data_IF_677270325936
#
_entry.id   IF_677270325936
#
_cell.length_a   1.000
_cell.length_b   1.000
_cell.length_c   1.000
_cell.angle_alpha   90.00
_cell.angle_beta   90.00
_cell.angle_gamma   90.00
#
_symmetry.space_group_name_H-M   'P 1'
#
loop_
_entity.id
_entity.type
_entity.pdbx_description
1 polymer ?
#
# COMPACT_ATOMS: atom_id res chain seq x y z
N UNK A 1 6.05 -19.51 34.86
CA UNK A 1 6.29 -19.43 33.42
C UNK A 1 4.70 -18.18 32.62
N UNK A 2 3.89 -19.38 33.16
CA UNK A 2 2.47 -19.11 32.58
C UNK A 2 1.54 -18.99 34.27
N UNK A 3 0.33 -17.77 34.10
CA UNK A 3 -0.08 -17.90 35.29
C UNK A 3 -1.68 -18.41 34.72
N UNK A 4 -2.39 -17.90 33.81
CA UNK A 4 -3.72 -18.12 33.56
C UNK A 4 -3.35 -18.60 32.04
N UNK A 5 -3.37 -20.34 31.96
CA UNK A 5 -3.45 -20.70 30.41
C UNK A 5 -4.54 -20.32 29.65
N UNK A 6 -5.93 -20.11 29.99
CA UNK A 6 -6.79 -19.60 29.01
C UNK A 6 -6.44 -17.99 29.04
N UNK A 7 -6.50 -17.09 29.57
CA UNK A 7 -6.03 -16.10 29.30
C UNK A 7 -4.97 -16.32 28.30
N UNK A 8 -3.79 -16.77 28.12
CA UNK A 8 -2.52 -16.91 27.24
C UNK A 8 -3.24 -17.25 25.90
N UNK A 9 -4.02 -18.63 26.14
CA UNK A 9 -4.08 -18.78 25.06
C UNK A 9 -5.52 -17.81 24.04
N UNK A 10 -6.25 -17.24 25.23
CA UNK A 10 -7.28 -16.00 24.31
C UNK A 10 -6.50 -15.32 23.55
N UNK A 11 -5.27 -14.39 24.22
CA UNK A 11 -4.62 -13.43 23.18
C UNK A 11 -4.35 -13.97 22.33
N UNK A 12 -3.54 -14.82 21.99
CA UNK A 12 -2.75 -15.32 20.83
C UNK A 12 -3.69 -15.67 20.06
N UNK A 13 -5.02 -16.52 20.25
CA UNK A 13 -5.80 -16.35 19.11
C UNK A 13 -6.39 -15.25 18.71
N UNK A 14 -6.55 -14.29 19.26
CA UNK A 14 -6.82 -12.25 19.07
C UNK A 14 -5.87 -12.39 18.13
N UNK A 15 -4.83 -12.10 18.74
CA UNK A 15 -3.43 -11.95 18.19
C UNK A 15 -3.76 -12.33 16.71
N UNK A 16 -3.85 -13.61 16.48
CA UNK A 16 -3.88 -14.32 15.12
C UNK A 16 -5.08 -13.45 14.04
N UNK A 17 -6.20 -13.67 14.71
CA UNK A 17 -7.04 -12.34 13.99
C UNK A 17 -7.02 -10.88 13.47
N UNK A 18 -6.45 -10.56 14.82
CA UNK A 18 -5.52 -9.05 14.15
C UNK A 18 -4.72 -8.84 13.43
N UNK A 19 -3.66 -9.96 12.95
CA UNK A 19 -2.83 -10.37 12.09
C UNK A 19 -3.82 -10.49 10.70
N UNK A 20 -5.16 -11.32 10.74
CA UNK A 20 -5.52 -11.71 9.20
C UNK A 20 -5.94 -10.27 9.17
N UNK A 21 -6.71 -9.69 9.71
CA UNK A 21 -7.50 -8.39 9.52
C UNK A 21 -6.24 -6.98 8.78
N UNK A 22 -5.47 -7.21 9.95
CA UNK A 22 -4.19 -6.14 9.35
C UNK A 22 -3.90 -6.56 7.75
N UNK A 23 -3.49 -7.68 7.36
CA UNK A 23 -3.27 -7.75 5.80
C UNK A 23 -3.89 -7.58 4.99
N UNK A 24 -3.87 -6.11 4.58
CA UNK A 24 -4.57 -5.73 3.23
C UNK A 24 -3.68 -5.69 2.04
N UNK A 25 -4.13 -6.92 1.28
CA UNK A 25 -3.67 -7.26 0.40
C UNK A 25 -4.62 -7.99 -0.83
N UNK A 26 -4.70 -7.86 -1.68
CA UNK A 26 -4.10 -7.58 -2.75
C UNK A 26 -3.47 -6.46 -2.75
N UNK A 27 -4.28 -5.12 -2.31
CA UNK A 27 -4.29 -3.71 -2.29
C UNK A 27 -4.09 -3.34 -1.24
N UNK A 28 -3.28 -2.32 -1.78
CA UNK A 28 -2.98 -1.48 -0.41
C UNK A 28 -3.55 -0.41 0.40
N UNK A 29 -4.17 -1.08 1.40
CA UNK A 29 -5.41 -0.48 2.17
C UNK A 29 -4.51 0.61 3.12
N UNK A 30 -3.68 1.04 3.04
CA UNK A 30 -2.98 1.96 3.35
C UNK A 30 -2.69 3.55 2.82
N UNK A 31 -3.29 3.01 1.32
CA UNK A 31 -3.05 4.14 0.50
C UNK A 31 -3.71 5.66 0.76
N UNK A 32 -5.01 5.63 1.48
CA UNK A 32 -5.67 6.94 2.02
C UNK A 32 -5.24 7.05 3.65
N UNK A 33 -4.50 6.03 4.16
CA UNK A 33 -5.04 6.39 5.67
C UNK A 33 -3.69 7.04 6.25
N UNK A 34 -4.46 8.60 7.03
CA UNK A 34 -4.26 9.20 7.58
C UNK A 34 -3.17 9.44 8.69
N UNK A 35 -4.23 7.52 9.33
CA UNK A 35 -3.43 7.14 11.13
C UNK A 35 -3.44 6.21 10.97
N UNK A 36 -2.37 5.62 11.14
CA UNK A 36 -1.82 4.01 11.65
C UNK A 36 -1.67 3.71 12.99
N UNK A 37 -2.08 2.91 14.04
CA UNK A 37 -2.37 2.50 15.08
C UNK A 37 -1.46 0.80 14.89
N UNK A 38 -0.28 0.31 15.27
CA UNK A 38 0.45 -0.65 14.94
C UNK A 38 -0.06 -1.67 14.19
N UNK A 39 -0.29 -0.58 12.85
CA UNK A 39 -0.62 -1.11 11.60
C UNK A 39 -1.57 -0.98 11.14
N UNK A 40 -3.13 -0.56 12.27
CA UNK A 40 -4.17 -0.45 11.41
C UNK A 40 -4.71 0.84 11.17
N UNK A 41 -5.15 0.77 9.79
CA UNK A 41 -5.52 2.04 9.68
C UNK A 41 -6.92 2.80 10.47
N UNK A 42 -6.61 3.94 10.65
CA UNK A 42 -7.85 4.19 11.94
C UNK A 42 -8.82 5.49 11.13
N UNK A 43 -7.79 6.08 10.20
CA UNK A 43 -8.58 7.41 9.68
C UNK A 43 -8.18 7.96 8.03
N UNK A 44 -9.35 7.54 7.08
CA UNK A 44 -9.20 8.01 5.64
C UNK A 44 -9.53 9.36 5.45
N UNK A 45 -9.62 9.86 4.47
CA UNK A 45 -10.17 10.93 3.79
C UNK A 45 -11.26 10.81 3.67
N UNK A 46 -12.21 10.06 3.89
CA UNK A 46 -13.74 9.72 4.30
C UNK A 46 -14.39 9.75 5.27
N UNK A 47 -13.53 9.52 6.64
CA UNK A 47 -13.61 9.56 8.06
C UNK A 47 -12.72 8.28 8.56
N UNK A 48 -13.23 7.90 9.62
CA UNK A 48 -12.93 6.73 10.78
C UNK A 48 -12.96 5.28 10.00
N UNK A 49 -12.06 4.78 9.77
CA UNK A 49 -12.22 3.17 8.92
C UNK A 49 -12.40 2.15 10.39
N UNK A 50 -13.97 2.38 10.14
CA UNK A 50 -14.28 1.06 11.59
C UNK A 50 -13.99 -0.25 11.95
N UNK A 51 -13.40 -1.15 10.78
CA UNK A 51 -12.34 -1.97 10.79
C UNK A 51 -11.26 -1.82 11.24
N UNK A 52 -11.06 -0.92 11.35
CA UNK A 52 -9.39 -0.41 11.84
C UNK A 52 -9.62 0.01 13.40
N UNK A 53 -10.32 0.32 14.02
CA UNK A 53 -11.03 1.06 15.17
C UNK A 53 -10.80 -0.19 16.10
N UNK A 54 -11.94 -1.08 15.29
CA UNK A 54 -12.50 -2.66 15.85
C UNK A 54 -10.91 -3.16 16.22
N UNK A 55 -10.02 -3.22 15.12
CA UNK A 55 -8.97 -4.03 15.25
C UNK A 55 -8.09 -3.38 16.16
N UNK A 56 -7.91 -2.17 16.57
CA UNK A 56 -6.91 -1.85 17.63
C UNK A 56 -7.48 -1.72 18.94
N UNK A 57 -8.95 -1.90 19.12
CA UNK A 57 -8.90 -2.32 20.12
C UNK A 57 -9.19 -3.86 20.60
N UNK A 58 -9.30 -4.19 19.69
CA UNK A 58 -8.96 -6.05 20.11
C UNK A 58 -7.39 -6.25 19.63
N UNK A 59 -6.63 -5.69 19.33
CA UNK A 59 -5.29 -5.82 19.75
C UNK A 59 -4.72 -5.14 20.97
N UNK A 60 -5.25 -4.04 21.83
CA UNK A 60 -5.35 -3.94 23.02
C UNK A 60 -5.58 -4.29 23.96
N UNK A 61 -6.73 -5.26 23.82
CA UNK A 61 -7.49 -6.65 24.75
C UNK A 61 -6.18 -7.75 24.41
N UNK A 62 -5.71 -8.06 23.76
CA UNK A 62 -5.11 -9.01 23.53
C UNK A 62 -4.12 -8.66 24.54
N UNK A 63 -3.05 -7.47 24.12
CA UNK A 63 -1.75 -7.56 25.02
C UNK A 63 -2.53 -7.09 26.65
N UNK A 64 -3.45 -6.85 26.97
CA UNK A 64 -4.03 -7.10 28.52
C UNK A 64 -4.05 -8.26 29.07
N UNK A 65 -4.58 -9.34 28.00
CA UNK A 65 -4.53 -10.39 28.19
C UNK A 65 -3.46 -11.43 28.54
N UNK A 66 -2.48 -10.92 27.28
CA UNK A 66 -1.18 -11.51 27.88
C UNK A 66 -0.50 -11.18 28.49
N UNK A 67 -0.57 -9.51 29.21
CA UNK A 67 0.27 -9.73 30.74
C UNK A 67 -0.52 -10.35 31.50
N UNK A 68 -1.95 -10.54 31.64
CA UNK A 68 -2.82 -11.31 32.72
C UNK A 68 -1.98 -12.53 32.47
N UNK A 69 -2.00 -13.12 31.65
CA UNK A 69 -1.50 -14.67 31.31
C UNK A 69 -0.67 -15.10 31.68
N UNK A 70 0.56 -14.30 31.54
CA UNK A 70 2.32 -14.24 31.78
C UNK A 70 2.24 -14.53 33.56
N UNK A 71 3.24 -15.04 34.05
CA UNK A 71 3.58 -14.51 35.38
C UNK A 71 4.98 -14.19 35.97
N UNK A 72 5.63 -13.65 34.84
CA UNK A 72 7.31 -13.70 34.62
C UNK A 72 8.02 -13.20 33.52
N UNK A 73 8.38 -12.08 33.48
CA UNK A 73 9.16 -11.45 32.18
C UNK A 73 7.87 -11.14 30.86
N UNK A 74 6.91 -9.95 31.61
CA UNK A 74 5.77 -9.19 30.72
C UNK A 74 6.57 -8.19 29.86
N UNK A 75 7.73 -7.71 30.29
CA UNK A 75 8.16 -6.34 29.53
C UNK A 75 8.88 -7.19 28.43
N UNK A 76 9.54 -8.22 28.44
CA UNK A 76 10.19 -9.19 27.46
C UNK A 76 9.35 -9.95 26.80
N UNK A 77 8.19 -10.32 26.92
CA UNK A 77 7.39 -11.11 25.92
C UNK A 77 6.27 -9.82 25.21
N UNK A 78 6.15 -8.74 26.24
CA UNK A 78 5.40 -7.59 25.38
C UNK A 78 6.17 -6.97 24.06
N UNK A 79 7.50 -6.54 24.37
CA UNK A 79 8.76 -6.48 23.41
C UNK A 79 8.86 -7.57 22.17
N UNK A 80 8.96 -8.64 22.40
CA UNK A 80 8.64 -9.70 21.68
C UNK A 80 7.42 -9.73 20.26
N UNK A 81 6.58 -9.70 20.91
CA UNK A 81 4.89 -9.23 20.31
C UNK A 81 4.91 -8.10 19.17
N UNK A 82 5.60 -7.03 20.35
CA UNK A 82 5.57 -5.77 19.45
C UNK A 82 6.34 -5.61 18.12
N UNK A 83 7.82 -6.57 18.11
CA UNK A 83 8.51 -6.43 17.49
C UNK A 83 7.78 -7.56 16.25
N UNK A 84 7.85 -8.64 16.72
CA UNK A 84 6.91 -9.67 15.57
C UNK A 84 5.79 -8.78 14.79
N UNK A 85 4.89 -8.08 15.83
CA UNK A 85 3.90 -7.55 14.79
C UNK A 85 4.37 -6.30 13.73
N UNK A 86 5.63 -6.15 13.93
CA UNK A 86 5.79 -4.68 12.65
C UNK A 86 6.40 -5.21 12.04
N UNK A 87 7.29 -6.58 11.69
CA UNK A 87 8.05 -7.16 10.98
C UNK A 87 6.66 -8.23 10.05
N UNK A 88 6.48 -9.35 10.95
CA UNK A 88 5.67 -10.60 10.25
C UNK A 88 4.83 -9.99 9.25
N UNK A 89 3.64 -9.39 9.26
CA UNK A 89 3.42 -9.02 7.82
C UNK A 89 3.82 -8.97 6.74
N UNK A 90 5.16 -7.85 6.71
CA UNK A 90 5.87 -7.64 5.27
C UNK A 90 6.30 -9.03 5.06
N UNK A 91 6.97 -9.82 6.22
CA UNK A 91 7.36 -10.79 5.52
C UNK A 91 6.80 -12.16 5.09
N UNK A 92 5.50 -12.01 5.74
CA UNK A 92 4.32 -13.17 4.96
C UNK A 92 3.65 -12.14 3.70
N UNK A 93 3.62 -11.15 3.12
CA UNK A 93 2.82 -10.70 1.92
C UNK A 93 4.32 -10.85 1.34
N UNK A 94 5.35 -10.67 1.87
CA UNK A 94 6.85 -11.29 0.91
C UNK A 94 6.84 -12.58 0.23
N UNK A 95 6.64 -13.13 1.33
CA UNK A 95 6.80 -14.96 1.08
C UNK A 95 5.02 -15.03 0.32
N UNK A 96 4.61 -14.71 0.59
CA UNK A 96 3.04 -14.91 -0.36
C UNK A 96 3.67 -14.61 -1.67
N UNK A 97 3.82 -13.27 -2.24
CA UNK A 97 4.42 -12.53 -3.56
C UNK A 97 5.38 -13.40 -4.41
N UNK A 98 6.49 -14.80 -3.45
CA UNK A 98 7.61 -14.93 -4.30
C UNK A 98 6.91 -16.53 -4.57
N UNK A 99 6.44 -16.94 -3.73
CA UNK A 99 5.53 -18.50 -3.51
C UNK A 99 4.41 -18.71 -3.87
N UNK A 100 3.30 -18.08 -3.90
CA UNK A 100 1.90 -18.10 -4.49
C UNK A 100 1.17 -17.21 -5.47
N UNK A 101 1.61 -15.77 -5.30
CA UNK A 101 1.05 -14.72 -5.97
C UNK A 101 1.43 -15.18 -7.70
N UNK A 102 0.59 -14.88 -8.46
CA UNK A 102 0.95 -14.91 -9.71
C UNK A 102 0.19 -13.75 -10.37
N UNK A 103 0.81 -13.29 -11.75
CA UNK A 103 0.01 -11.89 -12.55
C UNK A 103 0.52 -10.68 -11.51
N UNK A 104 -0.12 -9.83 -11.62
CA UNK A 104 -0.21 -8.36 -11.24
C UNK A 104 -0.19 -8.46 -9.60
N UNK A 105 -0.21 -9.64 -9.19
CA UNK A 105 -0.44 -10.05 -7.32
C UNK A 105 1.22 -9.93 -6.91
N UNK A 106 2.03 -10.54 -8.11
CA UNK A 106 3.14 -11.24 -7.23
C UNK A 106 4.27 -9.34 -7.93
N UNK A 107 3.71 -8.44 -8.54
CA UNK A 107 4.17 -6.96 -8.32
C UNK A 107 4.35 -6.46 -7.20
N UNK A 108 5.62 -5.75 -7.11
CA UNK A 108 5.77 -5.14 -5.87
C UNK A 108 6.28 -3.59 -6.19
N UNK A 109 5.60 -3.02 -4.91
CA UNK A 109 5.98 -0.88 -4.80
C UNK A 109 6.64 -0.77 -3.64
N UNK A 110 7.79 -0.34 -3.97
CA UNK A 110 8.35 0.24 -2.52
C UNK A 110 8.02 1.69 -1.90
N UNK A 111 7.06 2.13 -3.26
CA UNK A 111 6.43 3.49 -2.65
C UNK A 111 7.41 4.85 -2.82
N UNK A 112 8.65 4.78 -3.79
CA UNK A 112 9.31 5.73 -3.61
C UNK A 112 8.89 6.58 -5.28
N UNK A 113 7.78 6.26 -6.16
CA UNK A 113 7.86 6.75 -7.17
C UNK A 113 7.73 8.25 -6.95
N UNK A 114 8.37 9.45 -7.89
CA UNK A 114 8.09 10.28 -7.92
C UNK A 114 7.29 10.87 -9.53
N UNK A 115 6.33 11.80 -9.36
CA UNK A 115 6.26 12.50 -11.04
C UNK A 115 6.22 14.04 -10.67
N UNK A 116 6.71 14.71 -11.66
CA UNK A 116 7.06 15.91 -11.72
C UNK A 116 6.25 16.80 -13.37
N UNK A 117 5.80 17.78 -12.79
CA UNK A 117 5.29 18.40 -13.69
C UNK A 117 5.41 20.07 -14.07
N UNK A 118 5.84 20.20 -15.52
CA UNK A 118 6.51 21.65 -15.84
C UNK A 118 5.53 21.91 -16.41
N UNK A 119 5.79 23.49 -16.28
CA UNK A 119 4.71 24.40 -17.34
C UNK A 119 5.93 24.59 -19.01
N UNK A 120 5.09 24.11 -19.70
CA UNK A 120 5.71 24.68 -21.19
C UNK A 120 5.16 26.34 -21.58
N UNK A 121 3.67 26.08 -21.75
CA UNK A 121 3.23 26.87 -22.34
C UNK A 121 1.57 26.83 -21.94
N UNK A 122 0.30 28.00 -21.97
CA UNK A 122 -0.24 27.69 -22.09
C UNK A 122 -1.27 26.38 -22.65
N UNK A 123 -1.97 25.75 -21.84
CA UNK A 123 -2.47 24.36 -21.72
C UNK A 123 -1.37 22.87 -22.10
N UNK A 124 -0.20 23.52 -22.01
CA UNK A 124 0.69 22.33 -22.67
C UNK A 124 1.85 22.19 -21.08
N UNK A 125 1.91 20.95 -20.59
CA UNK A 125 2.55 20.92 -19.83
C UNK A 125 3.70 19.54 -19.63
N UNK A 126 4.78 19.31 -18.87
CA UNK A 126 5.89 18.56 -19.45
C UNK A 126 5.79 17.48 -18.18
N UNK A 127 5.10 16.20 -18.08
CA UNK A 127 5.30 15.09 -17.01
C UNK A 127 6.08 14.44 -17.30
N UNK A 128 6.79 14.06 -16.07
CA UNK A 128 7.47 13.23 -15.95
C UNK A 128 7.78 12.12 -14.43
N UNK A 129 7.49 10.91 -15.08
CA UNK A 129 7.36 9.94 -13.83
C UNK A 129 8.26 8.84 -13.53
N UNK A 130 8.98 8.95 -12.51
CA UNK A 130 9.93 8.13 -12.12
C UNK A 130 9.06 6.82 -11.41
N UNK A 131 8.92 5.46 -11.72
CA UNK A 131 8.76 4.23 -10.77
C UNK A 131 9.39 3.51 -10.76
N UNK A 132 9.61 2.38 -9.87
CA UNK A 132 10.33 1.30 -9.85
C UNK A 132 9.86 0.10 -9.18
N UNK A 133 9.07 -1.18 -10.07
CA UNK A 133 8.84 -1.85 -9.52
C UNK A 133 9.21 -3.58 -10.01
N UNK A 134 8.68 -4.28 -8.72
CA UNK A 134 9.41 -5.68 -9.05
C UNK A 134 8.32 -6.80 -8.78
N UNK A 135 8.79 -8.03 -9.97
CA UNK A 135 8.27 -8.52 -10.21
C UNK A 135 8.74 -9.79 -8.91
N UNK A 136 8.19 -10.50 -7.88
CA UNK A 136 8.43 -11.22 -7.17
C UNK A 136 8.16 -12.82 -7.24
N UNK A 137 7.63 -12.82 -8.50
CA UNK A 137 7.08 -13.98 -8.94
C UNK A 137 8.48 -14.50 -10.09
N UNK A 138 7.92 -16.13 -10.45
CA UNK A 138 9.10 -16.82 -10.91
C UNK A 138 8.80 -16.88 -12.15
N UNK A 139 7.48 -16.36 -12.95
CA UNK A 139 7.22 -16.01 -14.47
C UNK A 139 7.14 -14.62 -15.09
N UNK A 140 7.19 -14.52 -15.99
CA UNK A 140 7.37 -13.11 -16.46
C UNK A 140 5.66 -12.81 -16.55
N UNK A 141 5.74 -11.10 -16.26
CA UNK A 141 4.43 -10.28 -15.82
C UNK A 141 4.44 -9.47 -16.62
N UNK A 142 3.15 -9.47 -17.31
CA UNK A 142 2.64 -8.61 -18.31
C UNK A 142 1.35 -7.55 -17.71
N UNK A 143 1.35 -6.44 -17.63
CA UNK A 143 0.10 -5.27 -17.12
C UNK A 143 0.21 -3.99 -18.11
N UNK A 144 -0.89 -3.48 -17.57
CA UNK A 144 -1.13 -2.27 -18.45
C UNK A 144 -1.31 -1.22 -16.70
N UNK A 145 -0.72 -0.43 -16.90
CA UNK A 145 -0.26 1.05 -15.64
C UNK A 145 -1.02 1.99 -15.68
N UNK A 146 -2.03 2.20 -14.51
CA UNK A 146 -2.70 3.50 -15.01
C UNK A 146 -2.34 4.68 -13.74
N UNK A 147 -2.16 5.65 -13.71
CA UNK A 147 -2.49 6.38 -12.83
C UNK A 147 -3.40 7.16 -12.13
N UNK A 148 -3.04 7.24 -10.30
CA UNK A 148 -4.65 7.60 -9.87
C UNK A 148 -3.96 8.80 -9.28
N UNK A 149 -5.20 10.17 -9.18
CA UNK A 149 -4.29 10.77 -8.45
C UNK A 149 -4.54 10.83 -7.01
N UNK A 150 -3.78 11.19 -6.14
CA UNK A 150 -3.25 11.38 -4.42
C UNK A 150 -4.39 12.11 -4.17
N UNK A 151 -5.18 11.80 -3.19
CA UNK A 151 -6.44 12.81 -2.59
C UNK A 151 -6.31 13.53 -1.85
N UNK A 152 -4.97 14.34 -1.86
CA UNK A 152 -4.70 15.74 -1.21
C UNK A 152 -5.05 16.92 -2.03
N UNK A 153 -5.62 16.98 -2.67
CA UNK A 153 -6.04 18.45 -2.95
C UNK A 153 -7.63 18.42 -3.02
N UNK A 154 -7.88 19.76 -2.29
CA UNK A 154 -9.29 19.28 -1.57
C UNK A 154 -10.31 20.17 -2.99
N UNK A 155 -9.96 20.00 -4.17
CA UNK A 155 -10.76 20.80 -4.98
C UNK A 155 -10.88 19.23 -6.65
N UNK A 156 -10.66 18.11 -6.59
CA UNK A 156 -10.96 17.10 -7.23
C UNK A 156 -9.51 17.55 -8.87
N UNK A 157 -8.53 18.33 -8.14
CA UNK A 157 -7.66 18.59 -8.76
C UNK A 157 -6.79 17.83 -10.03
N UNK A 158 -6.64 17.23 -10.94
CA UNK A 158 -5.91 16.21 -11.79
C UNK A 158 -4.68 16.43 -11.01
N UNK A 159 -3.69 15.45 -11.05
CA UNK A 159 -2.28 15.58 -11.04
C UNK A 159 -1.50 14.54 -11.80
N UNK A 160 -1.41 13.59 -10.89
CA UNK A 160 -0.95 12.01 -11.74
C UNK A 160 -1.45 11.55 -12.42
N UNK A 161 -3.04 11.90 -12.17
CA UNK A 161 -3.89 11.01 -13.53
C UNK A 161 -3.75 11.62 -14.66
N UNK A 162 -3.28 12.84 -14.89
CA UNK A 162 -2.93 13.44 -16.67
C UNK A 162 -2.17 12.71 -17.16
N UNK A 163 -0.73 11.99 -16.51
CA UNK A 163 -0.19 11.53 -17.70
C UNK A 163 -1.31 9.93 -18.41
N UNK A 164 -1.59 9.59 -17.30
CA UNK A 164 -2.60 9.15 -18.73
C UNK A 164 -3.34 9.42 -20.25
N UNK A 165 -3.00 10.39 -20.54
CA UNK A 165 -2.89 11.22 -21.14
C UNK A 165 -2.56 10.28 -22.48
N UNK A 166 -1.13 10.29 -22.02
CA UNK A 166 0.08 9.66 -22.75
C UNK A 166 0.12 7.95 -23.32
N UNK A 167 -1.00 7.73 -22.47
CA UNK A 167 -1.31 6.01 -22.18
C UNK A 167 -2.10 5.59 -23.74
N UNK A 168 -2.22 4.20 -23.32
CA UNK A 168 -2.17 3.30 -22.14
C UNK A 168 -0.59 3.02 -21.95
N UNK A 169 -0.06 2.58 -20.77
CA UNK A 169 0.98 2.32 -20.63
C UNK A 169 1.39 1.04 -20.64
N UNK A 170 1.56 0.07 -21.23
CA UNK A 170 1.76 -1.71 -21.11
C UNK A 170 3.19 -2.20 -20.70
N UNK A 171 3.41 -3.27 -19.71
CA UNK A 171 4.80 -3.14 -19.60
C UNK A 171 5.18 -5.01 -19.06
N UNK A 172 6.04 -5.15 -19.69
CA UNK A 172 6.19 -6.49 -19.23
C UNK A 172 7.75 -6.84 -18.39
N UNK A 173 7.47 -7.25 -17.14
CA UNK A 173 8.97 -7.66 -15.80
C UNK A 173 9.23 -8.62 -15.91
N UNK A 174 10.02 -9.46 -16.06
CA UNK A 174 10.65 -10.52 -16.48
C UNK A 174 11.13 -10.97 -14.62
N UNK A 175 10.81 -12.62 -14.56
CA UNK A 175 11.01 -13.16 -13.49
C UNK A 175 11.84 -12.94 -12.39
N UNK A 176 11.35 -12.15 -11.58
CA UNK A 176 12.21 -11.75 -10.15
C UNK A 176 13.18 -10.81 -10.65
N UNK A 177 12.52 -9.84 -11.40
CA UNK A 177 13.51 -8.69 -11.70
C UNK A 177 12.56 -7.18 -11.07
N UNK A 178 13.37 -6.85 -10.94
CA UNK A 178 13.18 -4.78 -10.79
C UNK A 178 12.67 -4.65 -12.21
N UNK A 179 12.24 -3.48 -12.25
CA UNK A 179 12.08 -2.45 -13.67
C UNK A 179 11.78 -0.97 -13.40
N UNK A 180 12.70 -0.43 -13.91
CA UNK A 180 12.88 1.49 -13.31
C UNK A 180 12.14 1.78 -14.60
N UNK A 181 10.71 2.64 -14.18
CA UNK A 181 9.88 2.44 -15.48
C UNK A 181 9.73 4.47 -15.20
N UNK A 182 10.59 4.75 -16.47
CA UNK A 182 11.02 6.31 -16.38
C UNK A 182 9.38 6.54 -17.69
N UNK A 183 8.89 7.85 -17.23
CA UNK A 183 7.75 8.15 -18.35
C UNK A 183 7.75 9.73 -18.67
N UNK A 184 7.97 10.27 -20.00
CA UNK A 184 8.24 11.35 -19.99
C UNK A 184 7.20 11.96 -21.02
N UNK A 185 6.38 12.69 -20.85
CA UNK A 185 5.27 13.12 -21.85
C UNK A 185 4.90 14.47 -21.77
N UNK A 186 4.87 15.35 -22.58
CA UNK A 186 3.85 16.38 -23.03
C UNK A 186 2.97 16.11 -23.33
N UNK A 187 2.33 16.96 -22.43
CA UNK A 187 0.23 16.35 -22.17
C UNK A 187 0.11 17.88 -22.49
N UNK A 188 -1.77 17.90 -23.47
CA UNK A 188 -1.89 18.75 -24.12
C UNK A 188 -3.59 18.91 -22.84
N UNK A 189 -3.74 19.99 -22.69
CA UNK A 189 -4.95 19.89 -21.36
C UNK A 189 -5.53 20.99 -21.69
N UNK A 190 -6.02 21.25 -22.84
CA UNK A 190 -6.77 22.13 -23.17
C UNK A 190 -8.29 22.06 -23.20
N UNK A 191 -8.58 20.68 -23.28
CA UNK A 191 -10.11 19.66 -23.16
C UNK A 191 -10.12 19.38 -21.67
N UNK A 192 -8.93 19.63 -21.03
CA UNK A 192 -8.66 18.88 -19.75
C UNK A 192 -9.23 19.45 -18.71
N UNK A 193 -10.59 19.90 -17.94
CA UNK A 193 -11.24 20.81 -16.93
C UNK A 193 -10.29 20.35 -15.53
N UNK A 194 -9.92 21.61 -14.89
CA UNK A 194 -9.35 21.05 -13.50
C UNK A 194 -8.00 20.68 -13.44
N UNK A 195 -6.98 20.89 -14.27
CA UNK A 195 -5.71 20.07 -14.33
C UNK A 195 -4.91 21.56 -13.34
N UNK A 196 -3.80 20.94 -12.83
CA UNK A 196 -2.40 21.48 -12.73
C UNK A 196 -1.50 22.72 -13.74
N UNK A 197 -0.81 23.86 -13.11
CA UNK A 197 -0.22 24.60 -14.05
C UNK A 197 1.18 23.89 -13.71
N UNK A 198 1.69 23.29 -12.25
CA UNK A 198 3.28 22.65 -12.24
C UNK A 198 2.82 22.24 -10.93
N UNK A 199 3.52 21.31 -10.64
CA UNK A 199 3.82 20.65 -9.32
C UNK A 199 4.79 19.35 -9.41
N UNK A 200 5.23 18.80 -8.62
CA UNK A 200 5.57 17.62 -8.07
C UNK A 200 4.95 16.80 -6.91
N UNK A 201 4.73 15.39 -7.63
CA UNK A 201 4.43 14.45 -6.27
C UNK A 201 4.81 13.44 -5.80
N UNK A 202 4.86 12.68 -5.03
CA UNK A 202 5.51 11.49 -4.05
C UNK A 202 5.09 10.92 -3.64
N UNK A 203 5.25 9.51 -3.40
CA UNK A 203 4.58 8.19 -3.43
C UNK A 203 3.29 7.94 -4.48
N UNK A 204 3.78 8.28 -5.16
CA UNK A 204 2.36 8.14 -6.50
C UNK A 204 1.93 6.32 -6.38
N UNK A 205 0.37 6.61 -6.69
CA UNK A 205 -0.18 5.55 -7.09
C UNK A 205 -1.24 4.96 -7.60
N UNK A 206 -1.36 3.76 -8.31
CA UNK A 206 -1.22 3.40 -9.98
C UNK A 206 -1.98 2.28 -9.85
N UNK A 207 -2.93 2.32 -10.60
CA UNK A 207 -3.24 0.68 -10.81
C UNK A 207 -2.79 -0.32 -11.69
N UNK A 208 -2.94 -1.47 -11.60
CA UNK A 208 -2.29 -2.53 -12.73
C UNK A 208 -3.37 -3.21 -13.27
N UNK A 209 -3.27 -3.46 -14.37
CA UNK A 209 -4.84 -4.03 -14.45
C UNK A 209 -3.98 -5.28 -15.92
N UNK A 210 -4.44 -6.12 -15.71
CA UNK A 210 -4.22 -7.94 -16.30
C UNK A 210 -5.69 -8.41 -16.57
N UNK A 211 -6.08 -7.68 -17.64
CA UNK A 211 -7.59 -8.65 -17.80
C UNK A 211 -8.35 -8.01 -17.05
N UNK A 212 -9.55 -8.79 -16.72
CA UNK A 212 -10.60 -8.11 -15.77
C UNK A 212 -10.03 -7.86 -14.30
N UNK A 213 -8.32 -8.30 -14.27
CA UNK A 213 -7.98 -8.00 -12.30
C UNK A 213 -7.51 -6.52 -12.64
N UNK A 214 -8.00 -6.27 -11.31
CA UNK A 214 -7.41 -4.60 -11.11
C UNK A 214 -6.84 -4.92 -9.78
N UNK A 215 -5.49 -4.39 -9.26
CA UNK A 215 -4.74 -3.82 -8.29
C UNK A 215 -3.97 -2.47 -8.33
N UNK A 216 -4.59 -2.33 -7.04
CA UNK A 216 -3.87 -0.89 -6.90
C UNK A 216 -2.66 -0.67 -5.87
N UNK A 217 -1.49 -0.09 -6.36
CA UNK A 217 -0.33 0.00 -5.66
C UNK A 217 -0.03 1.13 -4.87
#
# INVERSE_FOLDING_TARGET
>A
MIRNKVALISSLVILCICLYLYISFPNNGTLEARTIFMSFPIRNHNGYILLGIIGSVLFISAMILLVIGIKKYHFRTLAIVVVVYAFLPKLLITMYQETLASGITAISYDGNGTCNFEYVSEDLLDGECNIVLHNRSNEAVSFELEFLDSSFMEDEVRMESLMNLGGPYRFTIEKNRKKSIHLEKLLELSDVPKHIDSGTSMNIHFKLIDGENIRIL
#
